data_IF_537709221289
#
_entry.id   IF_537709221289
#
_cell.length_a   1.000
_cell.length_b   1.000
_cell.length_c   1.000
_cell.angle_alpha   90.00
_cell.angle_beta   90.00
_cell.angle_gamma   90.00
#
_symmetry.space_group_name_H-M   'P 1'
#
loop_
_entity.id
_entity.type
_entity.pdbx_description
1 polymer ?
#
# COMPACT_ATOMS: atom_id res chain seq x y z
N UNK A 1 5.32 -3.12 17.52
CA UNK A 1 6.68 -3.46 17.37
C UNK A 1 7.58 -2.99 16.33
N UNK A 2 8.70 -2.64 16.28
CA UNK A 2 9.79 -2.31 15.51
C UNK A 2 9.75 -3.54 14.61
N UNK A 3 9.53 -3.60 13.19
CA UNK A 3 10.14 -4.51 12.74
C UNK A 3 11.98 -4.68 12.47
N UNK A 4 12.21 -5.92 12.17
CA UNK A 4 13.40 -6.04 12.33
C UNK A 4 14.00 -5.42 10.69
N UNK A 5 14.70 -4.57 10.82
CA UNK A 5 15.11 -4.07 9.43
C UNK A 5 16.87 -4.29 9.29
N UNK A 6 17.49 -4.66 8.26
CA UNK A 6 19.07 -4.02 7.85
C UNK A 6 19.57 -2.97 8.33
N UNK A 7 20.51 -2.70 9.88
CA UNK A 7 21.32 -1.49 10.01
C UNK A 7 21.63 -1.09 8.66
N UNK A 8 21.77 -0.06 8.33
CA UNK A 8 22.79 0.70 7.40
C UNK A 8 24.41 0.23 7.70
N UNK A 9 24.64 0.14 9.23
CA UNK A 9 25.98 0.00 9.79
C UNK A 9 26.73 -1.34 9.01
N UNK A 10 25.48 -2.51 8.74
CA UNK A 10 25.75 -3.38 7.87
C UNK A 10 25.39 -3.38 6.35
N UNK A 11 25.41 -2.32 5.96
CA UNK A 11 25.50 -2.18 4.45
C UNK A 11 27.02 -1.78 4.24
N UNK A 12 27.42 -2.28 3.12
CA UNK A 12 28.90 -2.10 2.41
C UNK A 12 28.32 -0.48 2.04
N UNK A 13 29.42 0.51 2.39
CA UNK A 13 29.46 1.83 1.88
C UNK A 13 28.96 1.98 0.06
N UNK A 14 29.51 1.01 -0.83
CA UNK A 14 29.52 1.04 -2.50
C UNK A 14 28.14 0.69 -3.04
N UNK A 15 27.36 0.30 -1.74
CA UNK A 15 25.90 -0.30 -1.84
C UNK A 15 24.81 0.57 -1.46
N UNK A 16 25.55 1.68 -0.80
CA UNK A 16 23.79 2.28 0.69
C UNK A 16 23.28 3.00 -0.71
N UNK A 17 23.42 3.57 -1.30
CA UNK A 17 23.16 4.46 -2.54
C UNK A 17 22.03 3.84 -3.32
N UNK A 18 22.46 2.37 -3.75
CA UNK A 18 21.62 1.89 -4.38
C UNK A 18 20.41 0.91 -3.58
N UNK A 19 20.51 0.61 -2.33
CA UNK A 19 19.97 0.39 -1.42
C UNK A 19 18.48 0.91 -1.46
N UNK A 20 19.06 2.87 -0.93
CA UNK A 20 18.20 4.04 -0.85
C UNK A 20 17.29 3.98 -1.56
N UNK A 21 17.74 4.10 -2.87
CA UNK A 21 17.07 4.88 -3.87
C UNK A 21 16.47 3.76 -4.90
N UNK A 22 16.34 2.68 -4.60
CA UNK A 22 15.73 1.63 -5.00
C UNK A 22 14.17 1.60 -5.22
N UNK A 23 14.03 1.80 -6.63
CA UNK A 23 12.40 2.38 -7.14
C UNK A 23 11.61 3.31 -6.19
N UNK A 24 12.95 4.05 -5.51
CA UNK A 24 11.78 5.19 -4.54
C UNK A 24 10.59 6.12 -5.26
N UNK A 25 11.38 6.04 -6.25
CA UNK A 25 10.18 7.37 -7.16
C UNK A 25 8.81 6.49 -7.33
N UNK A 26 8.14 5.43 -6.97
CA UNK A 26 6.91 4.61 -6.97
C UNK A 26 6.68 4.49 -5.36
N UNK A 27 7.62 4.70 -4.34
CA UNK A 27 7.40 5.02 -2.94
C UNK A 27 6.76 6.39 -2.91
N UNK A 28 7.68 7.30 -3.35
CA UNK A 28 7.78 8.78 -3.45
C UNK A 28 6.07 8.84 -3.87
N UNK A 29 5.66 8.24 -5.16
CA UNK A 29 4.52 8.64 -5.57
C UNK A 29 3.44 8.00 -4.62
N UNK A 30 3.47 7.33 -4.34
CA UNK A 30 2.20 6.88 -3.16
C UNK A 30 2.31 7.37 -1.96
N UNK A 31 3.31 7.75 -1.86
CA UNK A 31 3.24 9.02 -0.36
C UNK A 31 2.76 9.93 -0.72
N UNK A 32 2.75 10.18 -2.15
CA UNK A 32 2.19 11.82 -2.71
C UNK A 32 0.24 11.71 -2.55
N UNK A 33 -0.11 10.65 -3.32
CA UNK A 33 -1.09 10.10 -3.19
C UNK A 33 -2.06 9.81 -1.67
N UNK A 34 -1.09 9.35 -0.77
CA UNK A 34 -1.82 9.19 0.50
C UNK A 34 -2.23 10.19 0.89
N UNK A 35 -1.23 11.76 1.13
CA UNK A 35 -1.68 12.76 1.72
C UNK A 35 -2.52 13.22 0.63
N UNK A 36 -2.66 13.31 -0.17
CA UNK A 36 -4.03 14.23 -0.96
C UNK A 36 -4.92 13.16 -0.87
N UNK A 37 -5.69 12.38 -0.79
CA UNK A 37 -6.72 11.48 -0.99
C UNK A 37 -6.88 11.01 0.48
N UNK A 38 -8.35 10.95 0.81
CA UNK A 38 -9.28 10.35 1.99
C UNK A 38 -8.57 8.47 1.94
N UNK A 39 -8.52 8.09 1.03
CA UNK A 39 -8.51 6.74 0.82
C UNK A 39 -8.15 6.20 -0.50
N UNK A 40 -6.48 5.51 -0.37
CA UNK A 40 -6.01 4.87 -1.21
C UNK A 40 -5.73 3.56 -1.43
N UNK A 41 -6.12 2.93 -2.81
CA UNK A 41 -5.66 1.60 -2.79
C UNK A 41 -4.48 1.79 -4.02
N UNK A 42 -3.67 1.22 -3.46
CA UNK A 42 -2.38 0.04 -4.44
C UNK A 42 -3.12 -1.36 -4.53
N UNK A 43 -2.93 -1.13 -5.31
CA UNK A 43 -2.74 -2.88 -6.09
C UNK A 43 -1.81 -3.08 -7.27
N UNK A 44 -2.40 -4.00 -8.06
CA UNK A 44 -2.17 -4.73 -9.39
C UNK A 44 -3.38 -5.34 -10.02
N UNK A 45 -2.68 -5.54 -11.74
CA UNK A 45 -4.04 -6.29 -12.26
C UNK A 45 -4.30 -7.38 -12.30
N UNK A 46 -5.41 -8.05 -12.59
CA UNK A 46 -5.45 -9.02 -12.54
C UNK A 46 -5.81 -9.77 -10.78
N UNK A 47 -5.46 -9.12 -9.99
CA UNK A 47 -5.52 -9.67 -8.46
C UNK A 47 -6.82 -9.69 -7.85
N UNK A 48 -7.53 -10.48 -7.84
CA UNK A 48 -8.97 -10.79 -7.05
C UNK A 48 -8.79 -10.11 -5.83
N UNK A 49 -8.30 -9.96 -4.86
CA UNK A 49 -8.50 -9.09 -3.45
C UNK A 49 -8.33 -7.50 -3.66
N UNK A 50 -7.68 -7.23 -4.83
CA UNK A 50 -8.14 -5.72 -5.24
C UNK A 50 -9.34 -5.25 -5.38
N UNK A 51 -9.66 -6.42 -6.19
CA UNK A 51 -11.31 -6.33 -6.77
C UNK A 51 -12.16 -6.24 -5.63
N UNK A 52 -11.79 -7.23 -4.52
CA UNK A 52 -12.58 -7.34 -3.51
C UNK A 52 -12.59 -5.98 -2.70
N UNK A 53 -11.30 -5.31 -2.50
CA UNK A 53 -11.23 -4.06 -1.73
C UNK A 53 -12.27 -3.29 -2.39
N UNK A 54 -11.93 -2.95 -3.92
CA UNK A 54 -12.99 -1.92 -4.31
C UNK A 54 -14.15 -2.33 -4.10
N UNK A 55 -14.91 -3.08 -4.18
CA UNK A 55 -16.14 -3.75 -4.12
C UNK A 55 -16.76 -3.32 -2.68
N UNK A 56 -15.64 -3.23 -1.74
CA UNK A 56 -16.25 -2.74 -0.14
C UNK A 56 -16.31 -1.30 -0.06
N UNK A 57 -16.01 -0.23 -1.00
CA UNK A 57 -16.15 1.21 -0.88
C UNK A 57 -16.79 1.50 -1.56
N UNK A 58 -16.69 0.72 -3.22
CA UNK A 58 -17.76 1.06 -3.68
C UNK A 58 -19.49 1.03 -3.18
N UNK A 59 -19.67 -0.40 -2.43
CA UNK A 59 -21.20 -0.30 -1.54
C UNK A 59 -20.75 -0.08 -0.58
N UNK A 60 -20.29 0.60 0.04
CA UNK A 60 -19.84 1.61 1.12
C UNK A 60 -20.49 2.97 0.46
N UNK A 61 -20.41 3.56 -0.96
CA UNK A 61 -20.35 5.05 -1.69
C UNK A 61 -19.21 5.70 -0.74
N UNK A 62 -18.04 5.39 -0.74
CA UNK A 62 -16.91 6.13 -0.30
C UNK A 62 -15.63 5.93 -1.54
N UNK A 63 -15.10 7.35 -1.73
CA UNK A 63 -14.35 7.50 -3.36
C UNK A 63 -12.89 7.30 -2.38
N UNK A 64 -12.58 6.66 -3.40
CA UNK A 64 -10.97 6.01 -3.14
C UNK A 64 -10.08 6.50 -4.44
N UNK A 65 -8.48 6.58 -4.38
CA UNK A 65 -7.69 6.98 -5.23
C UNK A 65 -7.49 5.21 -5.79
N UNK A 66 -7.36 4.75 -6.94
CA UNK A 66 -7.04 3.36 -6.97
C UNK A 66 -5.45 3.68 -8.02
N UNK A 67 -4.40 2.95 -7.52
CA UNK A 67 -2.87 3.01 -8.10
C UNK A 67 -2.98 1.64 -8.60
N UNK A 68 -2.80 1.27 -9.67
CA UNK A 68 -2.25 0.00 -10.54
C UNK A 68 -0.50 -0.22 -10.19
N UNK A 69 -0.34 -1.30 -10.05
CA UNK A 69 1.18 -1.54 -10.77
C UNK A 69 1.40 -2.44 -11.13
N UNK A 70 1.55 -2.70 -12.83
CA UNK A 70 1.83 -4.16 -13.44
C UNK A 70 0.85 -4.87 -12.88
N UNK A 71 1.07 -6.46 -13.44
CA UNK A 71 0.81 -7.96 -12.96
C UNK A 71 1.46 -9.21 -12.48
N UNK A 72 1.02 -10.15 -12.41
CA UNK A 72 1.42 -11.03 -11.97
C UNK A 72 3.36 -11.42 -12.40
N UNK A 73 2.89 -10.83 -14.43
CA UNK A 73 3.91 -10.88 -14.98
C UNK A 73 4.91 -9.62 -15.13
N UNK A 74 4.13 -8.75 -14.61
CA UNK A 74 5.36 -7.38 -14.53
C UNK A 74 5.49 -6.41 -13.23
N UNK A 75 6.13 -5.84 -13.81
CA UNK A 75 6.64 -4.77 -12.24
C UNK A 75 6.62 -5.22 -10.71
N UNK A 76 7.43 -6.61 -10.85
CA UNK A 76 6.74 -7.19 -9.32
C UNK A 76 8.07 -6.44 -8.56
N UNK A 77 9.14 -5.68 -9.20
CA UNK A 77 10.30 -5.40 -8.46
C UNK A 77 9.65 -3.81 -8.27
N UNK A 78 8.94 -2.99 -8.54
CA UNK A 78 8.45 -1.79 -8.15
C UNK A 78 7.71 -2.29 -6.70
N UNK A 79 6.53 -3.37 -7.27
CA UNK A 79 5.57 -3.69 -5.84
C UNK A 79 6.72 -3.94 -4.56
N UNK A 80 7.62 -4.65 -4.89
CA UNK A 80 8.49 -5.07 -3.86
C UNK A 80 9.12 -3.53 -2.94
N UNK A 81 9.34 -2.32 -3.45
CA UNK A 81 9.67 -1.39 -2.85
C UNK A 81 8.84 -1.52 -2.15
N UNK A 82 7.44 -1.03 -2.49
CA UNK A 82 6.62 -0.44 -1.45
C UNK A 82 5.81 -1.65 -0.58
N UNK A 83 6.22 -2.90 -0.52
CA UNK A 83 6.32 -4.13 0.39
C UNK A 83 7.39 -3.89 1.31
N UNK A 84 8.66 -3.33 0.71
CA UNK A 84 9.98 -3.18 1.66
C UNK A 84 9.25 -1.74 2.57
N UNK A 85 8.75 -1.06 2.07
CA UNK A 85 8.70 0.57 2.48
C UNK A 85 7.36 0.11 3.93
N UNK A 86 6.47 0.01 3.33
CA UNK A 86 4.97 -0.36 4.47
C UNK A 86 5.22 -1.42 5.20
N UNK A 87 6.12 -2.37 4.82
CA UNK A 87 5.92 -3.58 5.37
C UNK A 87 4.91 -4.67 5.70
N UNK A 88 4.15 -3.93 4.47
CA UNK A 88 2.62 -5.49 4.26
C UNK A 88 3.65 -6.08 2.96
N UNK A 89 3.15 -7.41 3.67
CA UNK A 89 3.50 -8.67 2.69
C UNK A 89 2.72 -8.58 1.00
N UNK A 90 1.48 -8.53 1.20
CA UNK A 90 0.26 -8.50 0.24
C UNK A 90 0.06 -7.20 -0.72
N UNK A 91 -0.71 -7.67 -1.39
CA UNK A 91 -2.03 -6.19 -2.38
C UNK A 91 -3.47 -7.31 -1.90
N UNK A 92 -4.29 -6.04 -2.20
CA UNK A 92 -4.22 -4.92 -2.21
C UNK A 92 -3.20 -4.09 -0.45
N UNK A 93 -2.55 -2.86 -0.65
CA UNK A 93 -2.16 -2.05 0.29
C UNK A 93 -3.27 -0.90 -0.04
N UNK A 94 -4.54 -0.86 1.43
CA UNK A 94 -5.57 0.44 1.34
C UNK A 94 -4.85 1.03 2.47
N UNK A 95 -5.07 2.29 2.06
CA UNK A 95 -4.49 3.60 3.26
C UNK A 95 -6.22 4.69 3.17
N UNK A 96 -6.35 4.81 4.96
CA UNK A 96 -7.31 5.42 4.90
C UNK A 96 -6.94 7.07 5.96
N UNK A 97 -6.66 7.94 5.75
CA UNK A 97 -6.46 9.06 6.05
C UNK A 97 -4.88 9.31 6.43
N UNK A 98 -4.51 8.76 5.36
CA UNK A 98 -2.49 8.36 5.45
C UNK A 98 -2.17 7.31 6.17
N UNK A 99 -3.03 6.24 7.21
CA UNK A 99 -2.84 5.18 7.70
C UNK A 99 -3.11 4.05 7.02
N UNK A 100 -2.22 3.24 7.30
CA UNK A 100 -2.32 1.36 6.21
C UNK A 100 -3.25 0.49 7.21
N UNK A 101 -4.12 0.35 6.76
CA UNK A 101 -5.36 -0.29 7.32
C UNK A 101 -4.80 -2.10 6.97
N UNK A 102 -4.73 -2.39 5.65
CA UNK A 102 -3.95 -3.53 5.66
C UNK A 102 -4.51 -3.60 4.54
N UNK A 103 -5.32 -5.12 3.83
CA UNK A 103 -5.65 -5.89 2.78
C UNK A 103 -7.23 -5.77 2.62
N UNK A 104 -7.95 -6.53 1.61
CA UNK A 104 -9.06 -6.72 1.04
C UNK A 104 -9.75 -7.20 2.66
N UNK A 105 -9.49 -8.08 3.39
CA UNK A 105 -9.94 -8.47 4.70
C UNK A 105 -9.88 -7.42 5.50
N UNK A 106 -9.20 -6.88 6.16
CA UNK A 106 -8.96 -5.80 6.55
C UNK A 106 -10.02 -4.44 6.77
N UNK A 107 -9.65 -4.41 5.69
CA UNK A 107 -10.92 -3.46 4.68
C UNK A 107 -12.45 -3.89 4.68
N UNK A 108 -12.43 -4.72 4.93
CA UNK A 108 -13.97 -5.30 5.05
C UNK A 108 -14.29 -5.52 6.51
N UNK A 109 -13.22 -5.56 7.80
CA UNK A 109 -13.83 -5.94 8.51
C UNK A 109 -13.86 -4.53 9.11
N UNK A 110 -13.32 -3.30 8.87
CA UNK A 110 -12.91 -2.08 9.54
C UNK A 110 -14.34 -1.16 8.83
N UNK A 111 -15.35 -1.92 7.76
CA UNK A 111 -16.24 -1.32 7.20
C UNK A 111 -17.09 -2.26 7.92
N UNK A 112 -17.60 -3.66 8.08
CA UNK A 112 -18.40 -4.27 9.04
C UNK A 112 -18.61 -3.59 10.33
N UNK A 113 -17.57 -3.45 11.44
CA UNK A 113 -17.14 -2.87 12.29
C UNK A 113 -18.07 -1.36 12.64
N UNK A 114 -18.32 -0.71 11.73
CA UNK A 114 -18.35 1.10 11.33
C UNK A 114 -17.04 1.96 11.68
N UNK A 115 -15.83 0.96 11.61
CA UNK A 115 -14.66 1.73 11.94
C UNK A 115 -13.81 2.89 11.15
N UNK A 116 -14.41 1.91 9.65
CA UNK A 116 -13.87 2.74 8.20
C UNK A 116 -14.68 3.92 8.52
N UNK A 117 -15.82 4.38 8.90
CA UNK A 117 -16.45 5.67 8.52
C UNK A 117 -15.96 6.53 9.64
N UNK A 118 -15.94 6.29 10.72
CA UNK A 118 -15.35 6.80 11.89
C UNK A 118 -13.97 7.41 11.74
N UNK A 119 -13.38 6.90 10.52
CA UNK A 119 -12.32 7.47 10.13
C UNK A 119 -11.90 8.04 9.23
N UNK A 120 -13.28 8.22 8.75
CA UNK A 120 -13.47 9.33 7.90
C UNK A 120 -13.85 10.60 7.77
N UNK A 121 -14.59 10.34 9.20
CA UNK A 121 -14.95 11.79 9.36
C UNK A 121 -16.90 11.62 9.44
#
# INVERSE_FOLDING_TARGET
MPRHILDETHIHPAIRDAVARSHESIVLEVQAAVAHHAVVVVGMKSNPFVGKARAVLDAAAIEYHYMEYGSYLSQWRLRTALKMWTGWSSFPMVFVKGVLVGGATDLKALNESGQLRAMLG
#
